data_IF_925606170544
#
_entry.id   IF_925606170544
#
_cell.length_a   1.000
_cell.length_b   1.000
_cell.length_c   1.000
_cell.angle_alpha   90.00
_cell.angle_beta   90.00
_cell.angle_gamma   90.00
#
_symmetry.space_group_name_H-M   'P 1'
#
loop_
_entity.id
_entity.type
_entity.pdbx_description
1 polymer ?
#
# COMPACT_ATOMS: atom_id res chain seq x y z
N UNK A 1 -19.63 -19.37 -0.58
CA UNK A 1 -19.30 -18.18 -1.07
C UNK A 1 -17.64 -17.69 -0.45
N UNK A 2 -16.85 -17.83 -1.94
CA UNK A 2 -15.51 -17.71 -1.52
C UNK A 2 -15.13 -16.33 -1.79
N UNK A 3 -15.42 -15.08 -0.29
CA UNK A 3 -14.51 -14.25 -0.50
C UNK A 3 -13.11 -14.51 -0.14
N UNK A 4 -12.53 -14.62 -1.25
CA UNK A 4 -11.01 -14.66 -1.28
C UNK A 4 -11.19 -13.17 -1.93
N UNK A 5 -11.36 -12.19 -1.42
CA UNK A 5 -10.77 -10.98 -1.78
C UNK A 5 -9.36 -10.87 -1.81
N UNK A 6 -8.97 -10.97 -3.64
CA UNK A 6 -7.69 -11.33 -4.38
C UNK A 6 -6.64 -10.11 -3.15
N UNK A 7 -6.30 -10.47 -2.49
CA UNK A 7 -5.26 -9.96 -1.13
C UNK A 7 -4.01 -9.89 -2.39
N UNK A 8 -3.82 -8.82 -3.40
CA UNK A 8 -2.53 -8.73 -4.56
C UNK A 8 -1.47 -8.37 -3.36
N UNK A 9 -0.53 -9.46 -3.56
CA UNK A 9 0.84 -9.11 -2.52
C UNK A 9 1.47 -8.21 -3.13
N UNK A 10 1.44 -7.02 -3.29
CA UNK A 10 1.92 -5.49 -3.77
C UNK A 10 2.17 -4.99 -2.53
N UNK A 11 3.44 -4.92 -2.43
CA UNK A 11 4.54 -4.33 -1.88
C UNK A 11 4.99 -2.87 -1.76
N UNK A 12 4.51 -2.04 -1.49
CA UNK A 12 5.26 -0.92 -1.53
C UNK A 12 5.86 -0.30 -0.63
N UNK A 13 7.56 -0.12 -0.26
CA UNK A 13 7.49 0.71 0.78
C UNK A 13 8.24 2.10 0.50
N UNK A 14 7.33 2.77 1.17
CA UNK A 14 6.96 4.07 1.15
C UNK A 14 6.87 5.00 1.72
N UNK A 15 6.73 4.72 3.50
CA UNK A 15 6.75 5.16 4.40
C UNK A 15 7.82 4.92 5.47
N UNK A 16 8.85 6.12 5.66
CA UNK A 16 9.84 6.26 6.32
C UNK A 16 9.84 6.90 7.54
N UNK A 17 10.52 6.49 8.80
CA UNK A 17 10.55 7.02 10.04
C UNK A 17 11.06 8.36 9.61
N UNK A 18 11.50 9.37 8.61
CA UNK A 18 11.81 10.51 8.55
C UNK A 18 10.03 11.36 8.44
N UNK A 19 9.76 10.46 7.42
CA UNK A 19 8.51 11.04 6.87
C UNK A 19 7.54 11.09 8.27
N UNK A 20 7.30 9.93 9.24
CA UNK A 20 6.35 9.88 10.39
C UNK A 20 7.12 10.86 11.52
N UNK A 21 7.97 11.37 11.42
CA UNK A 21 8.83 12.76 12.60
C UNK A 21 8.32 14.09 11.48
N UNK A 22 8.42 14.15 10.55
CA UNK A 22 8.04 15.14 9.77
C UNK A 22 6.45 15.63 10.21
N UNK A 23 5.32 14.64 10.31
CA UNK A 23 4.22 15.44 10.46
C UNK A 23 4.26 14.92 12.10
N UNK A 24 4.66 14.93 12.55
CA UNK A 24 5.58 15.52 14.37
C UNK A 24 5.05 14.11 15.23
N UNK A 25 5.11 12.77 14.44
CA UNK A 25 5.18 11.69 15.11
C UNK A 25 6.76 11.05 15.60
N UNK A 26 6.71 11.01 16.82
CA UNK A 26 8.00 11.07 17.14
C UNK A 26 8.01 9.44 18.43
N UNK A 27 7.78 8.69 18.20
CA UNK A 27 7.72 7.65 18.71
C UNK A 27 9.30 6.66 18.85
N UNK A 28 9.32 6.09 19.97
CA UNK A 28 10.63 4.97 20.12
C UNK A 28 10.44 4.27 18.98
N UNK A 29 11.82 3.62 18.78
CA UNK A 29 12.00 2.60 17.43
C UNK A 29 11.00 1.43 17.37
N UNK A 30 10.72 0.75 18.44
CA UNK A 30 9.77 -0.58 18.33
C UNK A 30 8.63 -0.23 17.97
N UNK A 31 7.77 0.90 18.64
CA UNK A 31 6.73 1.86 17.93
C UNK A 31 6.32 2.08 16.72
N UNK A 32 7.43 2.83 16.27
CA UNK A 32 8.09 3.53 14.74
C UNK A 32 7.73 2.52 14.03
N UNK A 33 8.77 1.32 13.95
CA UNK A 33 8.51 0.45 13.35
C UNK A 33 7.53 -0.34 12.65
N UNK A 34 6.39 -1.00 14.34
CA UNK A 34 5.73 -1.18 13.82
C UNK A 34 4.46 -0.43 13.63
N UNK A 35 4.18 1.04 13.34
CA UNK A 35 3.35 2.05 12.96
C UNK A 35 3.93 2.09 12.17
N UNK A 36 4.98 2.34 11.13
CA UNK A 36 5.90 2.33 9.94
C UNK A 36 4.98 0.92 8.97
N UNK A 37 5.05 0.02 9.23
CA UNK A 37 4.61 -1.56 9.37
C UNK A 37 3.41 -1.76 8.92
N UNK A 38 2.22 -0.95 9.68
CA UNK A 38 1.08 -0.83 9.86
C UNK A 38 0.29 -0.07 9.24
N UNK A 39 1.06 1.05 9.00
CA UNK A 39 0.56 1.88 8.04
C UNK A 39 0.82 2.07 6.35
N UNK A 40 2.24 1.15 5.99
CA UNK A 40 2.48 0.02 4.98
C UNK A 40 1.63 -0.78 4.72
N UNK A 41 1.09 -1.43 5.53
CA UNK A 41 0.05 -2.83 5.34
C UNK A 41 -1.71 -2.04 4.87
N UNK A 42 -1.85 -0.97 5.62
CA UNK A 42 -2.88 -0.14 5.03
C UNK A 42 -3.11 0.38 3.73
N UNK A 43 -1.91 1.09 3.66
CA UNK A 43 -1.73 1.80 2.06
C UNK A 43 -1.30 0.44 1.04
N UNK A 44 -1.00 -0.33 1.26
CA UNK A 44 -1.05 -1.60 0.54
C UNK A 44 -2.19 -2.29 0.16
N UNK A 45 -2.91 -2.41 1.34
CA UNK A 45 -4.15 -3.16 1.00
C UNK A 45 -5.15 -2.27 0.02
N UNK A 46 -5.28 -0.54 0.16
CA UNK A 46 -6.63 0.25 -0.40
C UNK A 46 -5.45 0.19 -2.00
N UNK A 47 -4.47 0.62 -1.92
CA UNK A 47 -3.55 0.65 -3.17
C UNK A 47 -3.97 -0.97 -4.24
N UNK A 48 -4.48 -2.01 -3.80
CA UNK A 48 -4.40 -3.18 -4.29
C UNK A 48 -5.86 -3.60 -4.94
N UNK A 49 -6.77 -2.84 -3.95
CA UNK A 49 -8.31 -2.07 -3.98
C UNK A 49 -8.38 -1.32 -5.39
N UNK A 50 -8.26 -0.54 -4.98
CA UNK A 50 -8.14 0.50 -6.22
C UNK A 50 -7.40 0.08 -7.45
N UNK A 51 -6.40 -0.88 -7.92
CA UNK A 51 -5.73 -1.39 -8.90
C UNK A 51 -6.82 -2.52 -8.96
N UNK A 52 -7.47 -3.06 -8.43
CA UNK A 52 -8.71 -4.09 -8.67
C UNK A 52 -9.45 -3.60 -9.37
N UNK A 53 -9.72 -2.59 -9.09
CA UNK A 53 -11.35 -1.67 -9.71
C UNK A 53 -11.28 -1.28 -11.07
N UNK A 54 -9.75 -0.65 -11.06
CA UNK A 54 -9.06 -0.12 -12.27
C UNK A 54 -8.69 -1.35 -13.25
N UNK A 55 -8.56 -2.35 -13.05
CA UNK A 55 -8.03 -3.67 -13.83
C UNK A 55 -9.52 -4.22 -14.28
N UNK A 56 -9.27 -5.08 -15.34
CA UNK A 56 -10.71 -5.94 -15.80
C UNK A 56 -9.95 -7.23 -15.58
N UNK A 57 -11.66 -7.69 -15.83
CA UNK A 57 -11.60 -9.39 -15.41
C UNK A 57 -10.26 -10.13 -16.17
N UNK A 58 -10.22 -10.11 -16.90
CA UNK A 58 -9.33 -10.54 -18.02
C UNK A 58 -7.62 -10.10 -17.40
N UNK A 59 -7.66 -9.18 -17.08
CA UNK A 59 -6.23 -8.73 -16.05
C UNK A 59 -6.18 -9.03 -14.53
N UNK A 60 -7.29 -9.12 -14.00
CA UNK A 60 -7.23 -9.31 -12.70
C UNK A 60 -6.70 -10.48 -12.87
N UNK A 61 -7.52 -11.37 -13.89
CA UNK A 61 -6.52 -13.23 -13.64
C UNK A 61 -4.97 -13.31 -14.40
N UNK A 62 -4.87 -12.38 -15.33
CA UNK A 62 -3.48 -12.36 -15.50
C UNK A 62 -2.96 -12.44 -14.31
N UNK A 63 -2.82 -11.01 -13.19
CA UNK A 63 -2.04 -10.40 -12.29
C UNK A 63 -2.26 -11.84 -10.86
N UNK A 64 -3.17 -12.44 -10.95
CA UNK A 64 -3.54 -13.73 -10.09
C UNK A 64 -2.13 -14.72 -10.50
N UNK A 65 -2.56 -14.98 -11.60
CA UNK A 65 -1.88 -16.11 -11.87
C UNK A 65 -0.45 -15.86 -11.80
N UNK A 66 0.05 -14.66 -12.09
CA UNK A 66 1.86 -14.40 -11.70
C UNK A 66 2.18 -14.74 -10.38
N UNK A 67 1.58 -14.04 -10.07
CA UNK A 67 1.21 -13.99 -8.38
C UNK A 67 1.35 -15.50 -7.53
N UNK A 68 0.46 -16.41 -8.50
CA UNK A 68 0.08 -17.75 -8.37
C UNK A 68 1.73 -18.44 -8.40
N UNK A 69 2.50 -17.95 -10.25
CA UNK A 69 3.63 -18.34 -10.15
C UNK A 69 5.09 -17.88 -9.78
N UNK A 70 4.73 -17.40 -8.00
CA UNK A 70 5.79 -16.37 -7.42
C UNK A 70 6.51 -15.27 -8.57
N UNK A 71 5.63 -14.98 -9.34
CA UNK A 71 6.60 -13.93 -10.04
C UNK A 71 7.19 -12.41 -9.11
N UNK A 72 8.51 -11.98 -9.52
CA UNK A 72 8.51 -11.53 -8.55
C UNK A 72 8.09 -10.16 -8.50
N UNK A 73 7.99 -9.29 -7.17
CA UNK A 73 7.59 -8.37 -6.81
C UNK A 73 7.41 -7.25 -7.98
N UNK A 74 8.94 -7.06 -8.15
CA UNK A 74 9.22 -5.89 -9.50
C UNK A 74 8.37 -6.73 -11.07
N UNK A 75 8.09 -7.62 -11.35
CA UNK A 75 7.72 -7.83 -12.37
C UNK A 75 6.27 -7.61 -12.51
N UNK A 76 5.51 -7.41 -11.28
CA UNK A 76 3.93 -7.54 -10.76
C UNK A 76 3.67 -6.15 -10.77
N UNK A 77 4.80 -5.44 -10.17
CA UNK A 77 5.02 -3.72 -10.45
C UNK A 77 4.93 -3.34 -12.03
N UNK A 78 5.99 -3.82 -12.24
CA UNK A 78 5.79 -3.24 -13.75
C UNK A 78 4.63 -3.22 -14.82
N UNK A 79 4.10 -4.48 -14.40
CA UNK A 79 3.06 -5.31 -14.89
C UNK A 79 1.52 -4.27 -14.99
N UNK A 80 1.90 -3.79 -13.57
CA UNK A 80 0.72 -2.75 -12.96
C UNK A 80 0.56 -1.21 -13.93
N UNK A 81 2.09 -1.34 -13.12
CA UNK A 81 2.26 0.53 -14.05
C UNK A 81 1.90 0.37 -15.37
N UNK A 82 2.11 -0.63 -16.67
CA UNK A 82 1.86 -0.87 -17.48
C UNK A 82 0.60 -0.90 -18.14
N UNK A 83 -0.22 -1.03 -17.21
CA UNK A 83 -1.72 -0.70 -17.42
C UNK A 83 -2.52 -0.11 -16.80
N UNK A 84 -2.03 0.02 -15.79
CA UNK A 84 -3.03 1.17 -14.70
C UNK A 84 -2.01 2.47 -14.95
N UNK A 85 -2.52 3.33 -15.87
CA UNK A 85 -1.50 4.51 -16.05
C UNK A 85 -1.06 5.55 -14.57
N UNK A 86 -2.72 5.45 -13.65
CA UNK A 86 -2.53 5.93 -12.57
C UNK A 86 -2.32 5.33 -11.66
N UNK A 87 -1.43 4.03 -12.01
CA UNK A 87 -0.86 3.67 -10.95
C UNK A 87 0.54 4.25 -9.55
N UNK A 88 0.83 5.23 -10.69
CA UNK A 88 1.61 6.24 -9.08
C UNK A 88 1.18 6.81 -8.91
N UNK A 89 -0.20 7.60 -9.44
CA UNK A 89 -1.21 8.42 -8.66
C UNK A 89 -1.78 7.84 -7.29
N UNK A 90 -2.03 6.57 -7.71
CA UNK A 90 -3.20 5.93 -6.40
C UNK A 90 -1.99 5.26 -5.58
N UNK A 91 -1.08 5.08 -5.46
CA UNK A 91 0.24 5.34 -4.64
C UNK A 91 0.28 6.30 -3.87
N UNK A 92 0.90 8.03 -4.69
CA UNK A 92 0.79 8.93 -3.95
C UNK A 92 -0.37 9.94 -2.42
N UNK A 93 -0.95 8.86 -3.26
CA UNK A 93 -2.68 9.69 -2.93
C UNK A 93 -3.28 8.83 -1.64
N UNK A 94 -2.98 7.27 -1.54
CA UNK A 94 -2.66 6.95 -0.43
C UNK A 94 -2.03 6.83 0.61
N UNK A 95 -0.25 7.38 0.31
CA UNK A 95 0.30 7.52 0.81
C UNK A 95 -0.06 9.01 1.97
N UNK A 96 -0.21 10.40 1.12
CA UNK A 96 -0.76 11.32 1.17
C UNK A 96 -1.74 11.47 2.41
N UNK A 97 -2.91 10.33 2.10
CA UNK A 97 -4.62 10.31 2.71
C UNK A 97 -3.76 9.79 4.32
N UNK A 98 -3.23 8.36 4.05
CA UNK A 98 -3.03 7.97 5.53
C UNK A 98 -1.81 8.52 6.05
N UNK A 99 -0.94 9.19 5.53
CA UNK A 99 0.17 10.01 6.53
C UNK A 99 -0.81 11.32 7.16
N UNK A 100 -2.03 12.16 6.10
CA UNK A 100 -2.33 13.10 6.52
C UNK A 100 -3.66 12.53 8.01
N UNK A 101 -4.03 11.70 7.98
CA UNK A 101 -4.56 10.92 9.17
C UNK A 101 -4.25 10.80 10.10
N UNK A 102 -3.05 10.08 10.52
CA UNK A 102 -1.58 9.62 10.79
C UNK A 102 -1.25 11.39 11.47
N UNK A 103 -0.76 12.46 11.18
CA UNK A 103 -0.64 13.27 11.74
C UNK A 103 -1.94 14.38 12.21
N UNK A 104 -2.94 13.95 11.84
CA UNK A 104 -4.42 14.46 12.76
C UNK A 104 -4.37 13.67 13.55
N UNK A 105 -4.03 12.69 14.00
CA UNK A 105 -4.32 11.71 15.11
C UNK A 105 -3.18 11.15 16.13
N UNK A 106 -2.06 12.19 15.84
CA UNK A 106 -0.63 12.32 15.71
C UNK A 106 -0.55 12.41 17.41
N UNK A 107 -0.72 13.59 18.00
CA UNK A 107 -1.38 13.53 19.20
C UNK A 107 -2.06 12.34 20.15
N UNK A 108 -3.45 11.43 19.70
CA UNK A 108 -3.30 9.90 20.50
C UNK A 108 -2.99 9.21 20.12
N UNK A 109 -2.05 9.08 19.00
CA UNK A 109 -0.79 7.96 18.97
C UNK A 109 0.05 7.98 20.46
N UNK A 110 0.26 9.46 20.54
CA UNK A 110 1.06 9.59 21.26
C UNK A 110 0.86 9.64 22.76
N UNK A 111 0.19 9.53 23.14
CA UNK A 111 -1.05 9.76 24.54
C UNK A 111 -0.61 8.41 25.38
#
# INVERSE_FOLDING_TARGET
MNNDQTQLNIRVTIVTKAQLNSIGINLPEDQMQALIQHVEDTINSQIGEEIVESLDDDQLKELVQMQDNDAPAEEIDAWIRARVPEYDEIIEDNVAIVLGELANNSDAIQA
#
